data_IF_223721126850
#
_entry.id   IF_223721126850
#
_cell.length_a   1.000
_cell.length_b   1.000
_cell.length_c   1.000
_cell.angle_alpha   90.00
_cell.angle_beta   90.00
_cell.angle_gamma   90.00
#
_symmetry.space_group_name_H-M   'P 1'
#
loop_
_entity.id
_entity.type
_entity.pdbx_description
1 polymer ?
#
# COMPACT_ATOMS: atom_id res chain seq x y z
N UNK A 1 -6.82 -5.02 1.33
CA UNK A 1 -7.79 -3.75 1.03
C UNK A 1 -9.14 -3.74 1.61
N UNK A 2 -9.97 -4.40 1.03
CA UNK A 2 -11.12 -4.47 0.94
C UNK A 2 -12.09 -4.48 2.40
N UNK A 3 -11.34 -4.89 3.32
CA UNK A 3 -11.84 -5.08 4.78
C UNK A 3 -11.59 -3.43 4.95
N UNK A 4 -10.48 -3.11 5.30
CA UNK A 4 -10.19 -1.42 5.38
C UNK A 4 -10.79 -0.93 4.71
N UNK A 5 -11.25 -0.36 3.56
CA UNK A 5 -12.86 0.43 2.71
C UNK A 5 -14.43 -0.01 3.43
N UNK A 6 -14.52 -1.21 3.83
CA UNK A 6 -15.02 -1.43 4.56
C UNK A 6 -15.14 -0.33 5.78
N UNK A 7 -14.62 -0.97 6.89
CA UNK A 7 -14.62 -0.13 8.25
C UNK A 7 -14.40 1.29 7.86
N UNK A 8 -13.96 1.78 7.06
CA UNK A 8 -13.85 3.42 6.58
C UNK A 8 -15.20 3.74 6.21
N UNK A 9 -16.41 3.07 5.37
CA UNK A 9 -17.51 3.20 4.71
C UNK A 9 -18.79 3.15 6.06
N UNK A 10 -17.93 2.54 7.11
CA UNK A 10 -18.81 2.41 8.51
C UNK A 10 -18.81 3.33 9.13
N UNK A 11 -17.69 3.84 9.41
CA UNK A 11 -17.10 4.67 9.56
C UNK A 11 -17.50 6.36 9.81
N UNK A 12 -17.48 6.54 8.23
CA UNK A 12 -17.92 7.74 7.62
C UNK A 12 -19.62 7.71 7.69
N UNK A 13 -20.04 6.76 7.78
CA UNK A 13 -21.63 6.77 8.16
C UNK A 13 -21.97 7.38 9.64
N UNK A 14 -21.52 6.34 10.14
CA UNK A 14 -21.51 6.92 11.66
C UNK A 14 -21.08 8.44 11.95
N UNK A 15 -20.32 8.72 11.24
CA UNK A 15 -19.53 10.31 11.63
C UNK A 15 -20.70 11.18 11.40
N UNK A 16 -21.85 11.07 10.29
CA UNK A 16 -23.02 11.23 9.39
C UNK A 16 -24.11 11.31 10.35
N UNK A 17 -24.22 9.98 11.35
CA UNK A 17 -25.58 9.79 11.32
C UNK A 17 -26.31 9.18 10.42
N UNK A 18 -25.63 8.44 9.05
CA UNK A 18 -26.64 8.46 8.42
C UNK A 18 -26.77 6.57 8.19
N UNK A 19 -27.98 6.06 8.37
CA UNK A 19 -28.14 4.80 7.85
C UNK A 19 -27.81 3.78 6.59
N UNK A 20 -27.64 2.55 6.76
CA UNK A 20 -28.36 2.00 5.50
C UNK A 20 -29.37 2.08 4.61
N UNK A 21 -30.67 2.68 5.33
CA UNK A 21 -32.28 2.59 4.80
C UNK A 21 -32.09 3.83 4.00
N UNK A 22 -31.10 4.32 4.44
CA UNK A 22 -31.47 6.27 3.97
C UNK A 22 -30.87 6.25 2.37
N UNK A 23 -30.43 4.84 1.96
CA UNK A 23 -30.00 4.75 0.32
C UNK A 23 -28.92 5.58 -0.07
N UNK A 24 -28.27 6.38 0.59
CA UNK A 24 -27.16 7.64 0.43
C UNK A 24 -26.23 7.05 -0.17
N UNK A 25 -26.03 6.91 -1.82
CA UNK A 25 -24.93 6.90 -1.95
C UNK A 25 -23.34 7.13 -1.70
N UNK A 26 -22.45 6.41 -1.77
CA UNK A 26 -21.25 6.84 -1.06
C UNK A 26 -20.42 7.71 -1.66
N UNK A 27 -20.66 7.63 -2.62
CA UNK A 27 -19.97 9.16 -2.52
C UNK A 27 -20.28 10.25 -2.86
N UNK A 28 -21.15 10.81 -2.40
CA UNK A 28 -22.33 12.02 -1.69
C UNK A 28 -21.45 11.73 -0.14
N UNK A 29 -21.62 10.63 0.68
CA UNK A 29 -21.15 10.51 1.94
C UNK A 29 -19.96 10.82 2.10
N UNK A 30 -18.94 10.59 1.10
CA UNK A 30 -16.87 11.44 0.82
C UNK A 30 -17.28 12.70 0.22
N UNK A 31 -18.33 12.88 -0.54
CA UNK A 31 -17.97 14.86 -0.42
C UNK A 31 -18.22 15.59 0.75
N UNK A 32 -19.25 14.95 1.78
CA UNK A 32 -19.29 15.89 3.06
C UNK A 32 -18.30 15.32 3.89
N UNK A 33 -17.86 14.11 4.27
CA UNK A 33 -16.91 14.15 5.17
C UNK A 33 -15.61 14.71 5.00
N UNK A 34 -15.41 14.67 3.52
CA UNK A 34 -13.54 14.90 2.89
C UNK A 34 -12.97 14.22 3.08
N UNK A 35 -12.83 12.71 3.77
CA UNK A 35 -11.89 12.18 4.13
C UNK A 35 -11.54 11.45 3.31
N UNK A 36 -9.73 11.34 3.72
CA UNK A 36 -9.29 10.79 2.12
C UNK A 36 -9.79 9.25 2.38
N UNK A 37 -9.08 8.92 0.91
CA UNK A 37 -9.53 7.25 0.80
C UNK A 37 -7.92 6.33 0.93
N UNK A 38 -8.70 5.70 2.23
CA UNK A 38 -8.01 4.79 3.00
C UNK A 38 -6.48 4.10 1.94
N UNK A 39 -7.11 3.77 0.86
CA UNK A 39 -6.51 2.94 0.08
C UNK A 39 -4.81 4.07 -0.34
N UNK A 40 -5.65 5.42 -0.66
CA UNK A 40 -4.29 5.87 -1.51
C UNK A 40 -3.45 6.41 -0.43
N UNK A 41 -4.43 6.14 1.01
CA UNK A 41 -3.03 6.87 2.27
C UNK A 41 -2.41 5.70 2.78
N UNK A 42 -2.86 4.20 2.74
CA UNK A 42 -1.82 3.03 2.70
C UNK A 42 -0.76 2.88 1.73
N UNK A 43 -1.28 2.70 0.42
CA UNK A 43 -0.02 3.23 -0.33
C UNK A 43 0.79 4.14 -0.53
N UNK A 44 0.47 5.42 0.05
CA UNK A 44 1.51 6.54 -0.11
C UNK A 44 2.11 5.93 1.09
N UNK A 45 1.88 5.71 2.41
CA UNK A 45 2.70 5.25 3.77
C UNK A 45 3.69 3.98 3.27
N UNK A 46 3.25 3.21 2.47
CA UNK A 46 3.51 1.76 1.69
C UNK A 46 4.69 2.61 1.17
N UNK A 47 4.67 3.59 0.18
CA UNK A 47 6.11 4.53 -0.89
C UNK A 47 6.78 5.32 0.08
N UNK A 48 6.34 5.87 0.96
CA UNK A 48 7.47 6.57 2.15
C UNK A 48 8.21 5.69 2.70
N UNK A 49 7.90 4.20 2.99
CA UNK A 49 8.53 3.48 3.58
C UNK A 49 9.26 2.70 3.10
N UNK A 50 9.10 2.23 1.84
CA UNK A 50 9.93 1.67 0.57
C UNK A 50 11.15 2.25 0.32
N UNK A 51 10.53 3.87 -0.13
CA UNK A 51 11.83 4.76 -0.18
C UNK A 51 12.74 5.32 1.26
N UNK A 52 12.51 5.72 2.22
CA UNK A 52 12.83 5.42 2.96
C UNK A 52 14.12 4.03 3.47
N UNK A 53 13.60 2.88 3.69
CA UNK A 53 14.13 1.74 3.95
C UNK A 53 16.09 1.79 3.27
N UNK A 54 15.92 1.50 2.07
CA UNK A 54 16.81 1.92 0.97
C UNK A 54 18.14 2.76 1.61
N UNK A 55 17.91 3.81 1.81
CA UNK A 55 18.41 4.83 2.73
C UNK A 55 18.67 4.85 3.42
N UNK A 56 18.34 3.86 4.54
CA UNK A 56 18.76 3.85 5.78
C UNK A 56 20.53 2.81 5.63
N UNK A 57 21.41 3.59 6.35
CA UNK A 57 22.46 2.66 6.49
C UNK A 57 22.98 1.55 7.36
N UNK A 58 22.12 1.85 8.18
CA UNK A 58 21.79 0.92 9.58
C UNK A 58 22.18 -0.33 9.77
N UNK A 59 22.22 -1.00 8.13
CA UNK A 59 22.65 -2.54 7.96
C UNK A 59 21.48 -3.78 8.44
N UNK A 60 19.93 -2.90 9.01
CA UNK A 60 18.97 -3.50 9.59
C UNK A 60 18.23 -4.74 8.99
N UNK A 61 17.87 -5.42 9.42
CA UNK A 61 17.05 -6.36 8.63
C UNK A 61 16.06 -5.85 7.42
N UNK A 62 15.66 -4.60 7.49
CA UNK A 62 14.64 -4.28 6.93
C UNK A 62 15.09 -3.80 5.44
N UNK A 63 15.88 -3.34 4.97
CA UNK A 63 17.05 -2.98 3.96
C UNK A 63 17.32 -4.46 3.20
N UNK A 64 17.98 -5.66 3.47
CA UNK A 64 18.33 -7.03 3.92
C UNK A 64 16.83 -7.80 2.84
N UNK A 65 15.73 -8.08 3.68
CA UNK A 65 14.35 -8.21 3.32
C UNK A 65 13.79 -7.79 2.14
N UNK A 66 13.88 -6.42 1.82
CA UNK A 66 13.56 -5.61 0.82
C UNK A 66 13.96 -6.01 -0.77
N UNK A 67 15.43 -5.93 -0.27
CA UNK A 67 16.41 -6.80 -1.45
C UNK A 67 16.50 -7.81 -1.81
N UNK A 68 16.05 -8.93 -0.71
CA UNK A 68 15.76 -10.08 -1.10
C UNK A 68 15.74 -10.72 -2.23
N UNK A 69 16.38 -12.00 -2.66
CA UNK A 69 16.22 -12.57 -3.72
C UNK A 69 16.95 -13.90 -3.35
N UNK A 70 15.61 -15.16 -4.12
CA UNK A 70 16.12 -16.44 -4.11
C UNK A 70 17.67 -16.35 -5.11
N UNK A 71 18.86 -16.34 -4.94
CA UNK A 71 20.03 -16.74 -5.36
C UNK A 71 19.79 -18.15 -5.81
N UNK A 72 19.36 -19.18 -5.03
CA UNK A 72 19.80 -20.54 -5.02
C UNK A 72 18.83 -20.76 -5.86
N UNK A 73 19.27 -21.88 -6.98
CA UNK A 73 18.77 -23.13 -7.89
C UNK A 73 17.16 -22.92 -8.91
N UNK A 74 16.85 -23.36 -9.53
CA UNK A 74 16.22 -22.88 -10.62
C UNK A 74 14.64 -22.72 -10.36
N UNK A 75 14.47 -21.61 -11.06
CA UNK A 75 12.43 -21.10 -10.31
C UNK A 75 11.81 -22.06 -10.43
N UNK A 76 10.93 -22.08 -9.80
CA UNK A 76 9.66 -23.50 -9.72
C UNK A 76 9.06 -23.48 -10.96
N UNK A 77 8.70 -24.30 -11.97
CA UNK A 77 7.90 -23.90 -12.96
C UNK A 77 6.61 -23.40 -12.87
N UNK A 78 6.11 -22.22 -13.48
CA UNK A 78 5.20 -21.68 -13.41
C UNK A 78 5.33 -20.26 -12.42
N UNK A 79 4.52 -19.94 -11.69
CA UNK A 79 4.38 -18.37 -10.93
C UNK A 79 5.42 -18.35 -10.14
N UNK A 80 6.63 -17.53 -9.92
CA UNK A 80 7.01 -17.23 -9.13
C UNK A 80 6.28 -16.44 -7.65
N UNK A 81 6.82 -16.45 -7.16
CA UNK A 81 6.08 -16.23 -5.38
C UNK A 81 6.49 -14.83 -6.01
N UNK A 82 5.28 -13.88 -5.12
CA UNK A 82 5.20 -12.31 -5.17
C UNK A 82 6.53 -12.22 -3.94
N UNK A 83 7.72 -11.61 -4.39
CA UNK A 83 8.79 -10.68 -3.75
C UNK A 83 7.97 -9.60 -3.08
N UNK A 84 8.64 -8.68 -2.35
CA UNK A 84 8.26 -7.35 -1.70
C UNK A 84 9.00 -6.21 -2.89
N UNK A 85 9.72 -6.55 -3.50
CA UNK A 85 10.50 -6.04 -4.51
C UNK A 85 9.31 -5.83 -5.49
N UNK A 86 8.89 -7.28 -5.91
CA UNK A 86 8.10 -7.16 -7.52
C UNK A 86 6.99 -6.39 -7.44
N UNK A 87 6.43 -6.02 -5.73
CA UNK A 87 4.90 -5.07 -5.72
C UNK A 87 5.54 -3.37 -5.99
N UNK A 88 6.77 -3.57 -5.59
CA UNK A 88 7.21 -1.99 -5.92
C UNK A 88 7.41 -1.81 -7.25
N UNK A 89 8.30 -2.49 -7.52
CA UNK A 89 8.31 -2.69 -9.43
C UNK A 89 7.19 -2.59 -10.07
N UNK A 90 6.07 -2.88 -9.80
CA UNK A 90 4.93 -3.40 -10.49
C UNK A 90 4.01 -1.65 -10.71
N UNK A 91 4.52 -0.87 -9.57
CA UNK A 91 3.93 0.27 -9.23
C UNK A 91 4.75 1.41 -9.72
N UNK A 92 6.21 1.33 -10.33
CA UNK A 92 7.17 2.19 -10.34
C UNK A 92 8.03 1.57 -10.80
N UNK A 93 8.41 1.49 -12.36
CA UNK A 93 9.69 0.84 -13.11
C UNK A 93 11.11 1.43 -11.83
N UNK A 94 12.33 1.17 -12.25
CA UNK A 94 13.68 1.67 -11.11
C UNK A 94 13.27 2.43 -9.82
N UNK A 95 12.03 1.92 -9.37
CA UNK A 95 11.69 2.62 -7.81
C UNK A 95 13.40 2.69 -6.89
N UNK A 96 14.03 1.92 -7.13
CA UNK A 96 15.84 1.36 -6.34
C UNK A 96 16.07 2.74 -6.35
N UNK A 97 16.52 2.96 -7.85
CA UNK A 97 17.37 4.23 -7.84
C UNK A 97 16.91 5.22 -7.82
N UNK A 98 15.37 5.59 -7.81
CA UNK A 98 14.56 6.88 -7.47
C UNK A 98 14.77 6.85 -5.61
N UNK A 99 14.24 5.91 -5.00
CA UNK A 99 14.83 5.89 -3.87
C UNK A 99 16.10 6.12 -3.15
N UNK A 100 16.54 6.02 -3.96
CA UNK A 100 18.73 6.84 -3.39
C UNK A 100 18.47 8.13 -4.10
N UNK A 101 17.76 8.88 -5.14
CA UNK A 101 18.64 9.65 -5.56
C UNK A 101 17.23 11.11 -4.78
N UNK A 102 16.68 10.80 -3.74
CA UNK A 102 15.69 12.08 -3.15
C UNK A 102 16.83 12.38 -1.63
#
# INVERSE_FOLDING_TARGET
>A
MRKLKVAQRAMERAMLGVSLRDKLRNEYIRSRTKVTEIAQRISKLKWQWAGHIPRRTDHRWGRKVLEWQPRTGRPPRGRTRKRWRDELDSFMEDWSSLAQNR
#
